data_IF_253620390610
#
_entry.id   IF_253620390610
#
_cell.length_a   1.000
_cell.length_b   1.000
_cell.length_c   1.000
_cell.angle_alpha   90.00
_cell.angle_beta   90.00
_cell.angle_gamma   90.00
#
_symmetry.space_group_name_H-M   'P 1'
#
loop_
_entity.id
_entity.type
_entity.pdbx_description
1 polymer ?
#
# COMPACT_ATOMS: atom_id res chain seq x y z
N UNK A 1 -15.53 5.36 20.29
CA UNK A 1 -15.12 5.58 19.23
C UNK A 1 -13.74 5.07 18.76
N UNK A 2 -13.76 5.12 17.14
CA UNK A 2 -12.42 4.77 16.49
C UNK A 2 -12.09 6.55 16.62
N UNK A 3 -10.50 6.97 16.24
CA UNK A 3 -10.06 8.12 16.04
C UNK A 3 -10.41 8.68 14.44
N UNK A 4 -10.44 9.47 14.71
CA UNK A 4 -11.02 9.89 13.33
C UNK A 4 -10.01 10.11 11.80
N UNK A 5 -8.55 10.22 12.18
CA UNK A 5 -7.75 10.05 11.34
C UNK A 5 -7.37 8.32 10.90
N UNK A 6 -7.65 7.45 11.81
CA UNK A 6 -7.92 5.82 11.92
C UNK A 6 -9.34 5.69 11.20
N UNK A 7 -10.06 6.02 10.93
CA UNK A 7 -10.81 6.11 10.49
C UNK A 7 -11.03 6.28 8.96
N UNK A 8 -10.55 7.31 8.56
CA UNK A 8 -10.27 8.24 7.41
C UNK A 8 -9.14 7.10 6.79
N UNK A 9 -8.29 6.49 7.33
CA UNK A 9 -7.59 5.63 6.99
C UNK A 9 -7.96 4.56 6.35
N UNK A 10 -8.88 4.24 7.00
CA UNK A 10 -9.93 2.52 7.22
C UNK A 10 -10.59 2.94 5.61
N UNK A 11 -11.61 4.26 5.70
CA UNK A 11 -11.99 4.45 4.42
C UNK A 11 -11.48 4.91 3.36
N UNK A 12 -10.01 5.41 3.30
CA UNK A 12 -9.45 5.71 2.30
C UNK A 12 -8.79 3.82 1.12
N UNK A 13 -8.24 3.24 2.64
CA UNK A 13 -7.81 1.98 2.19
C UNK A 13 -9.13 1.16 1.21
N UNK A 14 -10.18 1.37 2.04
CA UNK A 14 -11.48 0.72 1.24
C UNK A 14 -11.57 0.99 -0.12
N UNK A 15 -11.81 2.19 -0.38
CA UNK A 15 -12.00 2.49 -1.30
C UNK A 15 -10.84 2.67 -2.55
N UNK A 16 -9.59 2.39 -1.84
CA UNK A 16 -8.59 2.44 -3.04
C UNK A 16 -8.54 1.09 -3.27
N UNK A 17 -8.86 -0.10 -2.56
CA UNK A 17 -9.50 -1.84 -3.01
C UNK A 17 -10.51 -1.37 -3.85
N UNK A 18 -11.27 -0.72 -3.50
CA UNK A 18 -12.70 -0.55 -4.51
C UNK A 18 -12.53 -0.23 -6.00
N UNK A 19 -11.56 0.92 -6.00
CA UNK A 19 -11.07 0.90 -7.51
C UNK A 19 -10.27 0.55 -8.34
N UNK A 20 -9.44 -0.79 -7.55
CA UNK A 20 -8.64 -1.50 -8.11
C UNK A 20 -9.63 -2.93 -8.47
N UNK A 21 -11.16 -2.97 -8.10
CA UNK A 21 -11.69 -4.13 -8.65
C UNK A 21 -11.63 -4.33 -10.07
N UNK A 22 -11.18 -5.05 -10.62
CA UNK A 22 -11.37 -5.22 -12.12
C UNK A 22 -9.72 -5.09 -12.73
N UNK A 23 -9.09 -4.59 -12.44
CA UNK A 23 -7.83 -4.50 -13.05
C UNK A 23 -7.20 -5.36 -12.65
N UNK A 24 -6.39 -6.24 -14.21
CA UNK A 24 -5.79 -7.33 -14.43
C UNK A 24 -4.51 -7.44 -13.69
N UNK A 25 -3.70 -8.17 -13.53
CA UNK A 25 -2.66 -8.50 -12.96
C UNK A 25 -1.57 -7.16 -13.99
N UNK A 26 -1.64 -8.13 -14.82
CA UNK A 26 -0.85 -7.64 -16.44
C UNK A 26 -1.15 -6.00 -16.33
N UNK A 27 -2.22 -5.57 -16.06
CA UNK A 27 -2.17 -4.16 -16.08
C UNK A 27 -1.88 -3.67 -15.33
N UNK A 28 -1.94 -3.95 -14.07
CA UNK A 28 -1.86 -3.17 -12.78
C UNK A 28 -0.04 -3.37 -12.82
N UNK A 29 0.87 -4.66 -13.43
CA UNK A 29 2.42 -4.32 -14.10
C UNK A 29 3.04 -3.59 -14.89
N UNK A 30 1.78 -2.83 -15.79
CA UNK A 30 2.32 -2.39 -16.78
C UNK A 30 2.62 -0.55 -16.11
N UNK A 31 3.87 -0.05 -16.92
CA UNK A 31 4.35 1.25 -16.67
C UNK A 31 3.32 2.16 -17.92
N UNK A 32 2.84 2.99 -16.67
CA UNK A 32 2.70 4.17 -18.05
C UNK A 32 3.01 5.87 -17.26
N UNK A 33 3.87 5.76 -18.45
CA UNK A 33 4.76 7.01 -17.74
C UNK A 33 3.53 8.44 -17.72
N UNK A 34 4.18 8.91 -17.21
CA UNK A 34 5.37 9.46 -15.97
C UNK A 34 5.58 8.58 -14.68
N UNK A 35 4.48 8.06 -14.53
CA UNK A 35 3.80 7.18 -13.20
C UNK A 35 4.69 5.39 -13.46
N UNK A 36 4.75 5.23 -12.11
CA UNK A 36 4.96 3.88 -11.97
C UNK A 36 3.93 2.97 -12.25
N UNK A 37 4.00 1.54 -12.11
CA UNK A 37 2.89 0.88 -12.52
C UNK A 37 1.86 1.26 -11.01
N UNK A 38 0.58 0.25 -10.93
CA UNK A 38 -0.43 -0.15 -10.38
C UNK A 38 0.44 -0.28 -8.72
N UNK A 39 1.03 -1.53 -9.41
CA UNK A 39 1.18 -2.72 -8.71
C UNK A 39 2.49 -2.33 -7.50
N UNK A 40 3.41 -1.09 -8.31
CA UNK A 40 4.81 -0.84 -7.44
C UNK A 40 4.08 0.22 -6.34
N UNK A 41 2.87 1.21 -6.87
CA UNK A 41 2.18 2.38 -6.24
C UNK A 41 1.37 0.91 -4.69
N UNK A 42 0.82 0.15 -4.90
CA UNK A 42 0.21 -0.43 -3.30
C UNK A 42 1.24 -0.92 -3.33
N UNK A 43 2.34 -1.78 -3.39
CA UNK A 43 3.69 -2.63 -2.63
C UNK A 43 4.54 -0.92 -2.24
N UNK A 44 4.55 0.24 -3.13
CA UNK A 44 5.08 1.32 -1.84
C UNK A 44 4.46 1.35 -0.91
N UNK A 45 3.22 1.93 -1.12
CA UNK A 45 2.20 1.89 0.19
C UNK A 45 2.36 1.54 1.65
N UNK A 46 2.06 -0.67 0.92
CA UNK A 46 2.46 -1.13 1.85
C UNK A 46 3.73 -0.93 2.72
N UNK A 47 4.72 -1.02 2.27
CA UNK A 47 6.08 -0.56 2.42
C UNK A 47 6.15 0.56 3.59
N UNK A 48 5.35 1.75 3.25
CA UNK A 48 5.36 2.57 4.21
C UNK A 48 4.96 2.32 5.59
N UNK A 49 3.70 1.60 5.18
CA UNK A 49 2.73 1.14 6.54
C UNK A 49 3.69 0.26 7.19
N UNK A 50 4.42 -0.84 6.45
CA UNK A 50 5.17 -1.44 7.86
C UNK A 50 5.82 -0.86 8.45
N UNK A 51 6.88 0.25 7.45
CA UNK A 51 7.63 0.88 8.54
C UNK A 51 7.34 1.33 9.66
N UNK A 52 6.49 2.85 9.27
CA UNK A 52 5.63 3.47 10.00
C UNK A 52 4.94 2.89 11.13
N UNK A 53 4.06 1.76 10.86
CA UNK A 53 3.18 1.49 11.86
C UNK A 53 3.60 -0.01 12.65
N UNK A 54 4.36 -0.95 12.17
CA UNK A 54 4.69 -1.61 12.49
C UNK A 54 6.20 -1.81 12.97
N UNK A 55 7.57 -1.42 12.05
CA UNK A 55 8.70 -1.43 12.42
C UNK A 55 9.06 -0.29 13.61
N UNK A 56 8.47 1.17 13.25
CA UNK A 56 8.78 1.59 13.96
C UNK A 56 8.44 2.19 15.49
N UNK A 57 7.21 1.93 14.98
CA UNK A 57 5.93 1.81 16.22
C UNK A 57 6.26 0.42 17.46
N UNK A 58 6.68 -0.54 17.12
CA UNK A 58 5.89 -1.64 17.60
C UNK A 58 7.09 -2.62 17.31
N UNK A 59 8.10 -2.42 16.31
CA UNK A 59 9.71 -3.44 15.89
C UNK A 59 9.06 -4.59 15.81
N UNK A 60 8.09 -4.43 14.57
CA UNK A 60 7.60 -5.87 13.76
C UNK A 60 7.87 -5.67 12.58
N UNK A 61 8.25 -6.73 11.64
CA UNK A 61 8.59 -7.17 10.63
C UNK A 61 7.94 -8.32 9.60
N UNK A 62 6.86 -8.19 8.89
CA UNK A 62 5.69 -8.96 8.58
C UNK A 62 6.53 -9.34 7.32
N UNK A 63 7.31 -8.51 6.41
CA UNK A 63 7.24 -8.77 5.03
C UNK A 63 8.51 -8.31 4.76
N UNK A 64 9.44 -9.08 5.12
CA UNK A 64 11.07 -8.55 5.12
C UNK A 64 11.58 -8.06 3.93
N UNK A 65 11.10 -9.00 2.73
CA UNK A 65 11.35 -8.29 1.73
C UNK A 65 10.63 -7.35 1.17
N UNK A 66 9.20 -6.34 1.30
CA UNK A 66 9.00 -5.89 1.03
C UNK A 66 9.71 -4.52 0.91
N UNK A 67 10.59 -3.86 1.45
CA UNK A 67 11.30 -2.79 1.07
C UNK A 67 12.04 -2.85 0.12
N UNK A 68 12.92 -4.21 -0.19
CA UNK A 68 13.99 -4.14 -0.89
C UNK A 68 12.82 -4.49 -2.96
N UNK A 69 11.80 -4.50 -2.03
CA UNK A 69 10.85 -4.74 -4.05
C UNK A 69 10.36 -3.57 -4.25
N UNK A 70 9.81 -2.80 -3.68
CA UNK A 70 8.92 -1.59 -3.59
C UNK A 70 9.04 -0.73 -2.79
N UNK A 71 9.91 -0.49 -2.08
CA UNK A 71 10.88 0.69 -1.13
C UNK A 71 10.70 1.72 -1.72
#
# INVERSE_FOLDING_TARGET
MTEPLVTQLRFTRSELARCLQGVSAEDAQRRLKPMNSISWLVGHLASQEQFLWLERAQGTILSPELYRLVG
#
